data_IF_813104072125
#
_entry.id   IF_813104072125
#
_cell.length_a   1.000
_cell.length_b   1.000
_cell.length_c   1.000
_cell.angle_alpha   90.00
_cell.angle_beta   90.00
_cell.angle_gamma   90.00
#
_symmetry.space_group_name_H-M   'P 1'
#
loop_
_entity.id
_entity.type
_entity.pdbx_description
1 polymer ?
#
# COMPACT_ATOMS: atom_id res chain seq x y z
N UNK A 1 -23.01 -75.66 -14.98
CA UNK A 1 -21.49 -75.26 -14.22
C UNK A 1 -21.35 -73.90 -13.98
N UNK A 2 -21.28 -73.00 -12.90
CA UNK A 2 -20.36 -72.09 -12.32
C UNK A 2 -20.89 -70.88 -12.58
N UNK A 3 -22.08 -69.72 -12.04
CA UNK A 3 -21.23 -68.49 -11.37
C UNK A 3 -21.71 -67.01 -12.58
N UNK A 4 -21.58 -66.16 -12.35
CA UNK A 4 -22.97 -65.37 -11.33
C UNK A 4 -22.74 -64.05 -11.91
N UNK A 5 -23.70 -63.20 -11.38
CA UNK A 5 -23.24 -61.51 -11.20
C UNK A 5 -22.49 -60.70 -11.79
N UNK A 6 -22.67 -59.14 -12.03
CA UNK A 6 -24.04 -58.80 -11.95
C UNK A 6 -23.70 -57.02 -12.76
N UNK A 7 -24.58 -56.14 -12.58
CA UNK A 7 -24.50 -54.66 -13.30
C UNK A 7 -22.59 -54.40 -13.00
N UNK A 8 -22.31 -53.03 -12.90
CA UNK A 8 -22.31 -51.69 -12.65
C UNK A 8 -22.04 -50.74 -13.83
N UNK A 9 -22.40 -49.78 -13.49
CA UNK A 9 -22.43 -48.19 -13.93
C UNK A 9 -21.25 -48.02 -13.59
N UNK A 10 -20.64 -46.93 -14.19
CA UNK A 10 -19.86 -45.43 -13.15
C UNK A 10 -19.46 -44.53 -14.52
N UNK A 11 -20.21 -43.44 -14.87
CA UNK A 11 -19.51 -41.95 -15.47
C UNK A 11 -18.80 -41.71 -14.49
N UNK A 12 -17.31 -41.23 -15.11
CA UNK A 12 -15.93 -40.89 -15.00
C UNK A 12 -16.15 -39.86 -14.98
N UNK A 13 -16.62 -38.85 -14.37
CA UNK A 13 -16.37 -37.13 -14.71
C UNK A 13 -15.17 -36.87 -14.92
N UNK A 14 -14.75 -35.62 -15.58
CA UNK A 14 -13.58 -35.22 -15.64
C UNK A 14 -13.05 -34.94 -14.34
N UNK A 15 -12.28 -34.69 -13.90
CA UNK A 15 -11.09 -34.63 -12.76
C UNK A 15 -11.05 -33.07 -12.55
N UNK A 16 -11.85 -32.54 -11.76
CA UNK A 16 -11.47 -30.84 -10.95
C UNK A 16 -9.98 -31.12 -10.87
N UNK A 17 -9.47 -29.89 -12.60
CA UNK A 17 -7.95 -29.54 -11.42
C UNK A 17 -7.95 -28.56 -10.96
N UNK A 18 -8.03 -28.86 -9.01
CA UNK A 18 -7.35 -28.54 -8.60
C UNK A 18 -6.19 -27.63 -9.01
N UNK A 19 -6.59 -26.77 -8.96
CA UNK A 19 -4.66 -25.95 -9.15
C UNK A 19 -4.35 -25.48 -7.89
N UNK A 20 -3.18 -26.27 -7.55
CA UNK A 20 -2.45 -26.44 -6.47
C UNK A 20 -1.55 -24.85 -6.59
N UNK A 21 -2.50 -23.43 -6.10
CA UNK A 21 -1.65 -22.59 -5.74
C UNK A 21 -0.04 -23.03 -5.13
N UNK A 22 1.07 -23.35 -5.93
CA UNK A 22 2.38 -23.08 -4.89
C UNK A 22 2.75 -22.10 -4.96
N UNK A 23 2.28 -20.89 -4.28
CA UNK A 23 2.36 -20.07 -3.40
C UNK A 23 3.92 -19.99 -2.64
N UNK A 24 5.08 -20.28 -3.23
CA UNK A 24 6.38 -19.85 -2.41
C UNK A 24 5.93 -18.81 -1.52
N UNK A 25 6.44 -19.17 0.01
CA UNK A 25 6.79 -17.45 0.54
C UNK A 25 7.24 -16.60 0.08
N UNK A 26 7.94 -16.71 -1.10
CA UNK A 26 8.81 -15.51 -2.00
C UNK A 26 8.25 -14.67 -2.68
N UNK A 27 7.15 -15.53 -2.81
CA UNK A 27 6.04 -14.64 -4.00
C UNK A 27 5.15 -13.95 -3.42
N UNK A 28 5.47 -13.50 -2.39
CA UNK A 28 4.54 -12.80 -1.55
C UNK A 28 4.66 -11.46 -1.58
N UNK A 29 4.50 -10.45 -2.39
CA UNK A 29 4.68 -9.06 -2.75
C UNK A 29 4.71 -8.39 -1.38
N UNK A 30 5.58 -7.55 -1.54
CA UNK A 30 5.67 -6.72 0.40
C UNK A 30 4.50 -5.99 1.04
N UNK A 31 4.21 -5.58 -0.58
CA UNK A 31 2.54 -4.70 -0.38
C UNK A 31 1.42 -5.81 0.11
N UNK A 32 1.79 -7.51 -0.23
CA UNK A 32 0.54 -8.26 0.23
C UNK A 32 0.66 -8.18 2.13
N UNK A 33 1.87 -7.87 2.75
CA UNK A 33 1.34 -7.92 4.32
C UNK A 33 1.51 -6.54 4.18
N UNK A 34 0.70 -5.89 3.74
CA UNK A 34 0.08 -4.50 4.22
C UNK A 34 -1.49 -4.41 4.82
N UNK A 35 -1.97 -4.46 5.64
CA UNK A 35 -3.30 -4.54 6.28
C UNK A 35 -4.16 -3.82 5.04
N UNK A 36 -5.45 -4.77 5.06
CA UNK A 36 -6.20 -4.12 3.90
C UNK A 36 -6.83 -3.24 4.52
N UNK A 37 -6.98 -2.68 5.55
CA UNK A 37 -7.59 -1.21 6.24
C UNK A 37 -6.59 0.06 5.76
N UNK A 38 -5.17 -0.12 5.64
CA UNK A 38 -4.27 0.93 5.47
C UNK A 38 -4.01 0.91 4.04
N UNK A 39 -4.25 -0.24 3.22
CA UNK A 39 -4.48 -0.03 1.56
C UNK A 39 -5.72 0.35 1.10
N UNK A 40 -6.98 0.59 2.22
CA UNK A 40 -8.19 1.77 1.43
C UNK A 40 -8.39 2.75 2.33
N UNK A 41 -7.21 3.00 2.99
CA UNK A 41 -6.93 4.36 3.45
C UNK A 41 -6.09 5.09 2.35
N UNK A 42 -5.22 4.09 1.84
CA UNK A 42 -4.09 5.16 0.76
C UNK A 42 -5.21 5.49 -1.01
N UNK A 43 -5.75 4.32 -0.98
CA UNK A 43 -7.12 3.85 -2.12
C UNK A 43 -8.00 5.63 -2.17
N UNK A 44 -8.41 5.57 -0.85
CA UNK A 44 -9.44 6.73 -0.89
C UNK A 44 -8.54 7.69 -0.49
N UNK A 45 -7.38 8.36 -0.70
CA UNK A 45 -6.89 9.31 -0.26
C UNK A 45 -7.01 10.02 0.90
N UNK A 46 -7.08 9.10 2.03
CA UNK A 46 -6.96 9.63 3.33
C UNK A 46 -5.33 9.88 3.90
N UNK A 47 -4.81 10.73 4.44
CA UNK A 47 -3.78 10.98 5.15
C UNK A 47 -3.35 9.64 5.65
N UNK A 48 -2.10 8.67 5.16
CA UNK A 48 -1.83 7.78 5.51
C UNK A 48 -0.26 8.17 6.51
N UNK A 49 0.08 7.38 7.61
CA UNK A 49 1.47 7.76 7.98
C UNK A 49 2.34 6.56 7.53
N UNK A 50 3.44 7.03 6.90
CA UNK A 50 4.16 5.78 5.85
C UNK A 50 4.87 5.10 6.87
N UNK A 51 5.19 5.45 8.32
CA UNK A 51 5.85 4.65 9.54
C UNK A 51 5.50 3.11 9.18
N UNK A 52 3.98 3.18 8.93
CA UNK A 52 2.50 2.15 9.36
C UNK A 52 3.19 1.34 8.30
N UNK A 53 3.35 1.43 6.62
CA UNK A 53 4.18 0.80 6.14
C UNK A 53 5.57 0.07 5.88
N UNK A 54 6.12 0.70 6.55
CA UNK A 54 7.64 -0.29 7.24
C UNK A 54 7.58 -1.31 8.24
N UNK A 55 6.67 -1.53 8.95
CA UNK A 55 5.98 -2.52 9.52
C UNK A 55 5.29 -3.22 9.16
N UNK A 56 5.74 -5.15 8.90
CA UNK A 56 4.56 -5.95 8.55
C UNK A 56 3.16 -6.18 9.24
N UNK A 57 2.01 -6.36 8.62
CA UNK A 57 1.07 -6.54 9.46
C UNK A 57 0.53 -5.77 10.18
N UNK A 58 0.89 -4.52 10.46
CA UNK A 58 0.32 -3.05 10.88
C UNK A 58 -0.78 -3.18 10.99
N UNK A 59 -1.61 -3.22 12.45
CA UNK A 59 -3.33 -3.26 12.01
C UNK A 59 -2.99 -1.66 12.67
N UNK A 60 -4.11 -1.24 11.95
CA UNK A 60 -4.01 0.26 13.17
C UNK A 60 -5.33 0.49 14.32
N UNK A 61 -4.87 0.83 15.12
CA UNK A 61 -5.50 0.48 16.42
C UNK A 61 -6.81 1.15 16.45
N UNK A 62 -7.83 -0.05 16.38
CA UNK A 62 -9.46 0.75 16.51
C UNK A 62 -9.60 1.37 17.59
N UNK A 63 -10.72 2.60 17.70
CA UNK A 63 -10.96 3.47 18.42
C UNK A 63 -11.04 2.83 20.05
N UNK A 64 -10.49 1.71 20.22
CA UNK A 64 -10.79 1.05 21.53
C UNK A 64 -10.04 1.03 22.25
N UNK A 65 -8.52 0.56 21.67
CA UNK A 65 -7.22 0.31 22.08
C UNK A 65 -6.63 1.97 22.30
N UNK A 66 -6.26 2.20 23.77
CA UNK A 66 -5.60 3.35 23.81
C UNK A 66 -4.67 3.69 22.48
N UNK A 67 -4.53 4.98 22.11
CA UNK A 67 -3.14 5.64 21.86
C UNK A 67 -1.99 4.87 23.08
N UNK A 68 -1.18 3.59 23.02
CA UNK A 68 -0.03 3.59 23.11
C UNK A 68 0.98 4.24 21.90
N UNK A 69 1.57 5.71 22.28
CA UNK A 69 2.17 6.14 21.20
C UNK A 69 2.90 5.03 20.72
N UNK A 70 2.68 4.84 19.68
CA UNK A 70 4.06 4.16 19.24
C UNK A 70 4.93 5.07 18.70
N UNK A 71 6.22 5.22 19.46
CA UNK A 71 6.95 5.64 19.32
C UNK A 71 7.80 5.95 17.80
N UNK A 72 7.37 4.62 17.80
CA UNK A 72 7.84 3.95 15.92
C UNK A 72 7.29 4.89 15.27
N UNK A 73 6.15 5.14 15.63
CA UNK A 73 5.00 5.82 14.50
C UNK A 73 5.39 7.70 14.36
N UNK A 74 5.84 7.99 15.02
CA UNK A 74 6.08 9.31 15.76
C UNK A 74 7.13 9.80 15.59
N UNK A 75 8.31 9.08 14.51
CA UNK A 75 9.52 9.23 14.45
C UNK A 75 9.27 9.64 12.67
N UNK A 76 10.71 10.96 12.40
CA UNK A 76 10.56 10.80 11.15
C UNK A 76 11.78 9.88 10.26
N UNK A 77 11.21 9.74 9.57
CA UNK A 77 11.71 8.17 8.24
C UNK A 77 13.14 8.88 7.78
N UNK A 78 14.43 8.09 7.78
CA UNK A 78 15.16 8.36 6.69
C UNK A 78 15.17 8.22 5.51
N UNK A 79 16.14 8.53 4.94
CA UNK A 79 15.69 8.66 3.24
C UNK A 79 15.38 7.34 2.77
N UNK A 80 16.15 6.41 3.25
CA UNK A 80 16.21 5.30 2.66
C UNK A 80 14.98 4.58 3.19
N UNK A 81 14.63 4.76 4.47
CA UNK A 81 13.13 4.52 4.77
C UNK A 81 12.30 4.60 4.27
N UNK A 82 12.10 6.34 3.76
CA UNK A 82 11.34 6.85 3.00
C UNK A 82 10.94 6.03 1.68
N UNK A 83 12.08 6.29 0.71
CA UNK A 83 12.04 5.38 -0.22
C UNK A 83 11.02 4.06 -0.04
N UNK A 84 11.88 3.43 0.18
CA UNK A 84 11.01 1.81 1.17
C UNK A 84 9.24 1.99 0.86
N UNK A 85 9.27 2.69 2.02
CA UNK A 85 7.64 3.29 2.73
C UNK A 85 6.90 3.84 0.86
N UNK A 86 7.58 4.80 0.97
CA UNK A 86 6.53 5.61 -0.42
C UNK A 86 6.50 4.48 -1.73
N UNK A 87 7.33 3.65 -2.05
CA UNK A 87 7.52 2.28 -2.82
C UNK A 87 6.77 1.74 -2.67
N UNK A 88 6.30 1.44 -1.43
CA UNK A 88 4.72 0.49 -0.96
C UNK A 88 3.44 1.49 -1.43
N UNK A 89 3.75 2.20 -1.15
CA UNK A 89 2.37 3.30 -0.95
C UNK A 89 2.31 3.64 -2.34
N UNK A 90 3.24 3.81 -3.35
CA UNK A 90 2.94 3.78 -4.84
C UNK A 90 2.71 2.80 -5.31
N UNK A 91 3.22 1.35 -5.39
CA UNK A 91 2.47 0.34 -5.66
C UNK A 91 0.83 0.17 -5.22
N UNK A 92 0.41 0.45 -4.34
CA UNK A 92 -1.18 0.42 -3.83
C UNK A 92 -1.50 1.54 -4.28
N UNK A 93 -1.45 2.81 -4.36
CA UNK A 93 -1.96 3.69 -5.26
C UNK A 93 -1.89 3.19 -6.81
N UNK A 94 -1.00 2.62 -7.33
CA UNK A 94 -1.06 2.59 -9.10
C UNK A 94 -1.59 0.88 -9.22
N UNK A 95 -1.77 -0.05 -8.21
CA UNK A 95 -2.90 -0.63 -8.53
C UNK A 95 -4.07 -0.48 -8.36
N UNK A 96 -4.32 0.63 -8.21
CA UNK A 96 -6.28 1.41 -8.14
C UNK A 96 -5.82 2.03 -9.60
N UNK A 97 -5.33 2.88 -9.53
CA UNK A 97 -5.14 4.41 -10.43
C UNK A 97 -3.57 4.11 -11.12
N UNK A 98 -3.44 3.05 -12.02
CA UNK A 98 -2.17 2.91 -13.12
C UNK A 98 -1.68 4.40 -13.29
N UNK A 99 -2.63 5.37 -13.95
CA UNK A 99 -2.26 6.80 -14.46
C UNK A 99 -1.73 7.86 -13.37
N UNK A 100 -1.49 6.90 -12.02
CA UNK A 100 -0.18 8.25 -11.61
C UNK A 100 1.11 7.74 -11.19
N UNK A 101 1.27 7.18 -11.79
CA UNK A 101 3.04 6.22 -11.86
C UNK A 101 3.91 7.03 -11.77
N UNK A 102 3.75 7.96 -12.77
CA UNK A 102 4.67 8.87 -13.42
C UNK A 102 4.84 10.17 -12.51
N UNK A 103 3.36 10.66 -11.68
CA UNK A 103 3.00 11.67 -10.74
C UNK A 103 3.80 11.58 -9.53
N UNK A 104 3.65 10.47 -9.51
CA UNK A 104 4.17 9.30 -7.86
C UNK A 104 6.01 9.35 -8.16
N UNK A 105 6.42 9.15 -9.62
CA UNK A 105 8.05 9.07 -9.38
C UNK A 105 8.50 10.69 -9.47
N UNK A 106 7.63 11.47 -10.40
CA UNK A 106 8.46 12.60 -10.38
C UNK A 106 8.81 13.27 -8.75
N UNK A 107 7.40 13.02 -8.09
CA UNK A 107 7.38 13.48 -6.49
C UNK A 107 8.51 13.11 -5.34
N UNK A 108 9.16 11.66 -5.74
CA UNK A 108 9.63 10.92 -5.49
C UNK A 108 11.06 11.59 -5.72
N UNK A 109 11.66 11.81 -7.12
CA UNK A 109 12.79 12.55 -7.09
C UNK A 109 12.70 13.95 -6.69
N UNK A 110 11.26 14.90 -6.93
CA UNK A 110 11.48 16.15 -6.07
C UNK A 110 12.13 15.50 -4.50
N UNK A 111 11.36 14.59 -3.88
CA UNK A 111 11.61 14.43 -1.96
C UNK A 111 13.40 13.81 -1.86
N UNK A 112 13.77 13.57 -2.92
CA UNK A 112 15.46 12.73 -2.78
C UNK A 112 16.21 14.12 -2.95
N UNK A 113 16.07 14.83 -3.89
CA UNK A 113 16.30 16.26 -4.49
C UNK A 113 16.46 16.84 -3.19
N UNK A 114 15.36 17.37 -2.49
CA UNK A 114 14.89 17.70 -1.30
C UNK A 114 15.83 17.58 -0.13
N UNK A 115 16.49 16.16 0.09
CA UNK A 115 16.79 15.35 0.98
C UNK A 115 18.41 15.79 0.97
N UNK A 116 18.36 16.34 -0.61
CA UNK A 116 20.04 16.11 -0.41
C UNK A 116 20.60 17.35 -0.33
N UNK A 117 19.49 18.73 -0.32
CA UNK A 117 19.91 19.94 0.09
C UNK A 117 19.83 20.02 1.56
N UNK A 118 18.46 19.21 2.06
CA UNK A 118 17.91 19.98 3.42
C UNK A 118 17.16 18.11 3.96
N UNK A 119 18.32 17.42 4.35
CA UNK A 119 18.31 16.22 4.94
C UNK A 119 17.43 16.03 6.26
N UNK A 120 17.44 17.22 6.99
CA UNK A 120 16.26 17.09 8.07
C UNK A 120 14.90 17.60 8.03
N UNK A 121 14.93 18.11 6.34
CA UNK A 121 13.61 18.83 6.55
C UNK A 121 12.82 17.88 5.23
N UNK A 122 12.91 17.24 4.44
CA UNK A 122 12.22 16.56 3.39
C UNK A 122 11.55 15.49 3.96
N UNK A 123 11.24 14.70 5.27
CA UNK A 123 9.89 14.68 5.52
C UNK A 123 9.21 15.45 6.20
N UNK A 124 9.44 16.20 6.65
CA UNK A 124 8.32 17.35 7.40
C UNK A 124 7.88 18.02 6.23
N UNK A 125 8.93 18.18 5.25
CA UNK A 125 8.36 18.91 4.10
C UNK A 125 6.91 17.73 3.12
N UNK A 126 7.06 16.42 3.61
CA UNK A 126 6.30 15.09 2.88
C UNK A 126 5.02 15.35 3.63
N UNK A 127 5.16 14.99 5.01
CA UNK A 127 3.86 14.77 5.94
C UNK A 127 3.19 16.40 5.83
N UNK A 128 3.53 18.06 5.92
CA UNK A 128 2.65 18.81 5.04
C UNK A 128 1.57 18.79 3.61
N UNK A 129 2.89 17.66 3.16
CA UNK A 129 2.04 18.37 1.99
C UNK A 129 1.27 17.28 1.81
N UNK A 130 1.03 15.77 2.16
CA UNK A 130 0.31 14.62 2.28
C UNK A 130 -0.95 14.91 2.64
N UNK A 131 -0.60 15.74 3.69
CA UNK A 131 -1.69 16.12 5.00
C UNK A 131 -2.66 17.11 4.04
N UNK A 132 -2.44 18.04 3.69
CA UNK A 132 -2.93 19.18 2.46
C UNK A 132 -3.64 18.21 1.24
N UNK A 133 -2.95 17.67 1.08
CA UNK A 133 -4.08 16.53 -0.27
C UNK A 133 -4.65 15.90 0.00
N UNK A 134 -4.59 15.21 1.40
CA UNK A 134 -5.61 14.86 1.58
C UNK A 134 -6.82 15.81 2.32
N UNK A 135 -6.54 16.85 2.91
CA UNK A 135 -7.53 17.75 3.10
C UNK A 135 -8.22 18.59 1.94
N UNK A 136 -7.40 18.61 0.57
CA UNK A 136 -7.91 18.77 -0.40
C UNK A 136 -8.85 18.21 -0.77
N UNK A 137 -8.03 16.58 -1.04
CA UNK A 137 -9.67 15.87 -1.13
C UNK A 137 -10.76 15.72 -0.53
N UNK A 138 -10.69 15.64 0.71
CA UNK A 138 -11.65 15.31 1.64
C UNK A 138 -12.90 16.46 1.57
N UNK A 139 -12.50 17.21 1.83
CA UNK A 139 -13.45 19.14 1.51
C UNK A 139 -13.59 19.33 0.24
N UNK A 140 -12.98 19.46 -0.72
CA UNK A 140 -12.89 20.08 -1.66
C UNK A 140 -13.40 18.77 -3.17
N UNK A 141 -12.99 17.87 -2.91
CA UNK A 141 -13.39 16.50 -3.85
C UNK A 141 -11.73 17.12 -5.09
N UNK A 142 -11.02 17.81 -4.90
CA UNK A 142 -9.88 18.13 -5.57
C UNK A 142 -8.62 16.61 -5.40
N UNK A 143 -8.81 16.38 -6.55
CA UNK A 143 -7.01 15.43 -6.70
C UNK A 143 -6.18 16.36 -7.17
N UNK A 144 -5.13 16.01 -6.32
CA UNK A 144 -3.96 17.17 -6.40
C UNK A 144 -2.80 16.33 -7.42
N UNK A 145 -2.18 17.24 -8.15
CA UNK A 145 -1.10 16.11 -8.96
C UNK A 145 -0.08 16.64 -8.50
N UNK A 146 1.01 15.36 -7.40
CA UNK A 146 1.92 15.48 -6.63
C UNK A 146 3.29 15.73 -7.42
N UNK A 147 3.44 15.71 -8.29
CA UNK A 147 3.94 15.74 -9.57
C UNK A 147 4.62 17.59 -9.47
N UNK A 148 4.00 18.27 -9.07
CA UNK A 148 3.86 19.81 -8.79
C UNK A 148 4.28 20.08 -7.55
N UNK A 149 4.50 19.55 -6.46
CA UNK A 149 4.47 19.80 -4.96
C UNK A 149 3.16 21.15 -4.72
N UNK A 150 3.83 21.36 -4.04
CA UNK A 150 2.95 23.15 -3.27
C UNK A 150 2.71 23.95 -4.28
N UNK A 151 3.48 23.80 -5.28
CA UNK A 151 3.62 24.78 -5.90
C UNK A 151 1.96 25.97 -7.01
N UNK A 152 1.14 24.50 -7.04
CA UNK A 152 -0.07 25.16 -7.34
C UNK A 152 -1.29 24.64 -6.25
N UNK A 153 -0.75 24.71 -5.06
CA UNK A 153 -1.70 25.32 -3.78
C UNK A 153 -1.75 26.26 -3.73
N UNK A 154 -2.41 27.19 -4.72
CA UNK A 154 -2.86 28.74 -3.85
C UNK A 154 -4.39 29.01 -3.71
#
# INVERSE_FOLDING_TARGET
MVNRHAQNDLNTMPLYYVKSFDLTASSISDTDMISPEIRQHIITGKDVNLNTLLFPNYEIPGKRQTQENDDKLLRNLSLDEFIIAFGRFKRIICSAFPTRAEELELYLAHIVETANIWLHKFFEYHRMFSAKCATMLLYHNIKIDWSKGDIEMK
#
